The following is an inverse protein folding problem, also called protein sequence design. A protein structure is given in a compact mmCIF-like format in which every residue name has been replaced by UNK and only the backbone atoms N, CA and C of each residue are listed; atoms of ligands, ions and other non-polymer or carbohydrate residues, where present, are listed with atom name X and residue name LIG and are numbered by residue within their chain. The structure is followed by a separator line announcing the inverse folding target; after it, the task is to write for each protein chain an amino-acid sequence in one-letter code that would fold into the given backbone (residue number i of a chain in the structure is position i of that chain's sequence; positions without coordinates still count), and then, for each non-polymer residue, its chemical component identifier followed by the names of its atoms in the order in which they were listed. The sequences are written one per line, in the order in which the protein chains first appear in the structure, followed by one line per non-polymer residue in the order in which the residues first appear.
data_IF_284051499678
#
_entry.id   IF_284051499678
#
_cell.length_a   1.000
_cell.length_b   1.000
_cell.length_c   1.000
_cell.angle_alpha   90.00
_cell.angle_beta   90.00
_cell.angle_gamma   90.00
#
_symmetry.space_group_name_H-M   'P 1'
#
loop_
_entity.id
_entity.type
_entity.pdbx_description
1 polymer ?
#
# COMPACT_ATOMS: atom_id res chain seq x y z
N UNK A 1 -66.61 -9.71 5.91
CA UNK A 1 -65.06 -9.47 6.27
C UNK A 1 -64.30 -10.51 5.62
N UNK A 2 -63.27 -9.40 4.50
CA UNK A 2 -62.58 -10.44 3.83
C UNK A 2 -61.01 -9.49 3.93
N UNK A 3 -60.01 -10.14 4.27
CA UNK A 3 -58.36 -10.00 4.95
C UNK A 3 -58.19 -10.22 3.77
N UNK A 4 -57.80 -9.14 2.90
CA UNK A 4 -56.74 -8.65 1.76
C UNK A 4 -55.42 -8.82 2.20
N UNK A 5 -54.76 -10.41 1.77
CA UNK A 5 -53.02 -10.71 2.00
C UNK A 5 -52.46 -10.07 1.72
N UNK A 6 -51.51 -9.12 2.44
CA UNK A 6 -50.51 -8.24 2.12
C UNK A 6 -49.17 -9.20 1.24
N UNK A 7 -48.80 -8.97 -0.14
CA UNK A 7 -48.07 -9.83 -1.06
C UNK A 7 -46.86 -8.72 -0.83
N UNK A 8 -45.95 -9.06 -0.02
CA UNK A 8 -44.53 -8.66 0.11
C UNK A 8 -43.96 -8.97 -0.80
N UNK A 9 -43.48 -8.31 -2.42
CA UNK A 9 -42.56 -9.06 -2.92
C UNK A 9 -41.50 -8.46 -2.40
N UNK A 10 -40.58 -9.92 -1.85
CA UNK A 10 -39.22 -9.29 -1.91
C UNK A 10 -38.36 -8.83 -3.01
N UNK A 11 -38.26 -7.67 -3.35
CA UNK A 11 -37.01 -7.42 -4.13
C UNK A 11 -35.60 -7.78 -3.94
N UNK A 12 -35.20 -9.25 -3.86
CA UNK A 12 -33.70 -9.48 -3.49
C UNK A 12 -32.75 -8.49 -4.40
N UNK A 13 -32.08 -7.13 -3.32
CA UNK A 13 -30.91 -7.15 -3.88
C UNK A 13 -29.95 -8.13 -4.54
N UNK A 14 -30.37 -8.22 -5.76
CA UNK A 14 -29.20 -8.48 -6.36
C UNK A 14 -27.64 -8.20 -6.60
N UNK A 15 -26.96 -8.15 -5.40
CA UNK A 15 -26.03 -7.63 -5.12
C UNK A 15 -24.56 -7.95 -6.14
N UNK A 16 -24.86 -7.09 -7.23
CA UNK A 16 -23.43 -6.92 -8.25
C UNK A 16 -22.31 -7.31 -7.73
N UNK A 17 -21.97 -8.28 -7.54
CA UNK A 17 -20.64 -8.47 -6.83
C UNK A 17 -19.62 -7.69 -8.04
N UNK A 18 -19.09 -6.48 -7.63
CA UNK A 18 -18.45 -5.51 -8.74
C UNK A 18 -17.12 -6.84 -8.13
N UNK A 19 -16.58 -7.27 -9.53
CA UNK A 19 -15.17 -7.63 -9.04
C UNK A 19 -14.70 -6.16 -9.36
N UNK A 20 -13.83 -5.54 -8.41
CA UNK A 20 -13.44 -4.27 -8.55
C UNK A 20 -11.74 -5.30 -9.48
N UNK A 21 -12.44 -5.15 -10.42
CA UNK A 21 -10.50 -5.30 -11.40
C UNK A 21 -9.71 -4.49 -10.77
N UNK A 22 -8.56 -5.20 -10.24
CA UNK A 22 -7.32 -4.49 -9.20
C UNK A 22 -6.36 -4.61 -10.45
N UNK A 23 -6.73 -4.46 -11.61
CA UNK A 23 -5.97 -4.04 -13.05
C UNK A 23 -6.93 -3.11 -13.67
N UNK A 24 -6.79 -1.95 -14.18
CA UNK A 24 -7.45 -1.08 -14.54
C UNK A 24 -6.69 -0.60 -16.24
N UNK A 25 -7.04 0.10 -17.18
CA UNK A 25 -6.33 0.78 -18.20
C UNK A 25 -6.88 2.12 -18.34
N UNK A 26 -5.67 3.03 -18.07
CA UNK A 26 -6.09 4.61 -18.32
C UNK A 26 -5.39 5.30 -19.17
N UNK A 27 -5.92 5.52 -20.60
CA UNK A 27 -5.38 6.64 -21.62
C UNK A 27 -5.66 7.48 -21.27
N UNK A 28 -4.35 8.56 -22.00
CA UNK A 28 -3.85 9.95 -21.69
C UNK A 28 -3.68 10.28 -22.91
N UNK A 29 -3.87 11.80 -23.10
CA UNK A 29 -3.43 12.24 -24.10
C UNK A 29 -2.75 13.42 -23.91
N UNK A 30 -1.53 13.59 -25.34
CA UNK A 30 -0.97 15.46 -24.97
C UNK A 30 -0.37 15.47 -26.13
N UNK A 31 0.29 16.95 -26.60
CA UNK A 31 0.64 17.37 -26.91
C UNK A 31 2.25 17.05 -27.44
N UNK A 32 2.74 16.32 -26.34
CA UNK A 32 4.37 15.58 -26.15
C UNK A 32 4.39 14.34 -25.71
N UNK A 33 4.70 13.25 -26.34
CA UNK A 33 4.75 11.85 -25.87
C UNK A 33 4.69 11.80 -23.65
N UNK A 34 5.97 12.94 -23.09
CA UNK A 34 6.24 13.18 -22.11
C UNK A 34 5.17 13.62 -21.59
N UNK A 35 4.19 14.34 -21.86
CA UNK A 35 2.80 15.04 -21.47
C UNK A 35 1.96 14.06 -21.25
N UNK A 36 1.65 13.12 -22.02
CA UNK A 36 0.90 12.21 -22.38
C UNK A 36 1.35 11.09 -20.81
N UNK A 37 2.57 10.46 -20.76
CA UNK A 37 2.97 9.88 -19.63
C UNK A 37 2.66 10.19 -18.37
N UNK A 38 2.84 11.49 -18.19
CA UNK A 38 3.20 12.00 -17.04
C UNK A 38 1.55 12.62 -16.64
N UNK A 39 0.30 12.58 -17.37
CA UNK A 39 -0.75 12.33 -16.84
C UNK A 39 -1.22 10.78 -16.25
N UNK A 40 -0.62 9.83 -16.63
CA UNK A 40 -0.75 8.67 -16.69
C UNK A 40 0.13 8.79 -14.80
N UNK A 41 1.09 9.22 -14.69
CA UNK A 41 1.85 8.82 -13.11
C UNK A 41 1.16 9.65 -12.26
N UNK A 42 0.75 10.89 -12.55
CA UNK A 42 0.34 11.91 -11.97
C UNK A 42 -1.68 10.97 -11.64
N UNK A 43 -2.20 10.66 -12.57
CA UNK A 43 -3.42 9.93 -12.13
C UNK A 43 -3.31 8.60 -10.99
N UNK A 44 -2.24 7.64 -11.70
CA UNK A 44 -2.21 6.43 -11.04
C UNK A 44 -1.61 7.29 -9.43
N UNK A 45 -1.14 8.09 -8.92
CA UNK A 45 -0.45 8.79 -7.63
C UNK A 45 -1.78 8.89 -7.07
N UNK A 46 -2.92 10.05 -7.25
CA UNK A 46 -4.05 10.86 -7.22
C UNK A 46 -4.86 9.37 -6.64
N UNK A 47 -4.83 8.22 -7.17
CA UNK A 47 -6.01 7.74 -7.12
C UNK A 47 -5.51 6.07 -6.30
N UNK A 48 -4.00 6.36 -5.99
CA UNK A 48 -3.91 5.48 -5.11
C UNK A 48 -3.36 3.85 -6.18
N UNK A 49 -2.82 3.87 -7.02
CA UNK A 49 -2.53 2.81 -7.87
C UNK A 49 -0.90 3.04 -8.12
N UNK A 50 -0.69 1.78 -8.66
CA UNK A 50 1.05 1.25 -9.09
C UNK A 50 0.33 1.55 -10.37
N UNK A 51 1.66 1.92 -11.29
CA UNK A 51 1.86 1.63 -12.89
C UNK A 51 2.71 0.37 -12.90
N UNK A 52 2.21 -0.46 -13.71
CA UNK A 52 2.62 -1.44 -14.38
C UNK A 52 3.27 -1.53 -15.84
N UNK A 53 2.75 -0.84 -16.42
CA UNK A 53 3.25 -0.52 -17.94
C UNK A 53 2.53 0.50 -18.54
N UNK A 54 3.41 1.22 -19.43
CA UNK A 54 2.62 2.27 -20.68
C UNK A 54 3.02 2.38 -21.28
N UNK A 55 2.04 2.23 -22.53
CA UNK A 55 2.70 2.28 -23.47
C UNK A 55 1.73 3.74 -24.62
N UNK A 56 3.17 3.71 -25.68
CA UNK A 56 2.92 5.37 -26.05
C UNK A 56 2.35 5.10 -27.38
N UNK A 57 2.18 5.80 -28.21
CA UNK A 57 1.54 5.58 -29.54
C UNK A 57 1.29 7.23 -30.39
N UNK A 58 1.25 6.79 -31.49
CA UNK A 58 0.63 8.44 -32.12
C UNK A 58 -0.35 7.62 -33.04
N UNK A 59 -1.46 8.11 -32.57
CA UNK A 59 -2.77 7.65 -33.04
C UNK A 59 -2.75 8.77 -34.63
N UNK A 60 -3.38 7.90 -35.80
CA UNK A 60 -3.81 8.44 -36.82
C UNK A 60 -4.77 9.83 -37.21
N UNK A 61 -5.45 9.61 -35.86
CA UNK A 61 -6.92 10.74 -35.58
C UNK A 61 -6.08 11.31 -34.51
N UNK A 62 -6.65 12.39 -33.63
CA UNK A 62 -6.75 13.17 -32.39
C UNK A 62 -5.56 13.61 -31.87
N UNK A 63 -4.83 13.70 -30.84
CA UNK A 63 -3.54 14.22 -30.31
C UNK A 63 -2.50 13.71 -30.69
N UNK A 64 -1.64 14.16 -30.60
CA UNK A 64 -0.07 13.88 -31.57
C UNK A 64 0.63 12.70 -30.41
N UNK A 65 -0.15 12.48 -29.19
CA UNK A 65 0.37 11.24 -28.61
C UNK A 65 -0.56 10.79 -27.50
N UNK A 66 -1.67 9.22 -27.80
CA UNK A 66 -1.58 8.47 -26.43
C UNK A 66 -1.02 7.73 -25.84
N UNK A 67 -1.22 7.51 -24.67
CA UNK A 67 -0.51 6.76 -23.39
C UNK A 67 -1.81 6.15 -23.20
N UNK A 68 -1.41 4.30 -22.57
CA UNK A 68 -2.15 3.16 -22.23
C UNK A 68 -1.34 2.97 -21.23
N UNK A 69 -1.65 3.01 -20.14
CA UNK A 69 -1.26 2.74 -18.63
C UNK A 69 -1.79 1.55 -18.37
N UNK A 70 -1.54 0.54 -17.93
CA UNK A 70 -2.03 -0.30 -17.06
C UNK A 70 -1.37 -0.26 -15.69
N UNK A 71 -2.49 -0.12 -14.74
CA UNK A 71 -2.67 0.06 -13.71
C UNK A 71 -3.26 -0.59 -12.41
N UNK A 72 -2.50 -1.07 -11.58
CA UNK A 72 -2.61 -1.60 -10.49
C UNK A 72 -3.33 -0.66 -9.37
N UNK A 73 -4.39 -1.26 -8.41
CA UNK A 73 -4.72 -0.74 -6.92
C UNK A 73 -3.80 -0.83 -6.35
N UNK A 74 -3.53 -0.26 -5.39
CA UNK A 74 -2.35 -0.08 -4.22
C UNK A 74 -2.95 -0.72 -3.32
N UNK A 75 -2.63 -2.22 -2.89
CA UNK A 75 -3.21 -3.05 -1.54
C UNK A 75 -2.83 -1.89 -0.34
N UNK A 76 -4.25 -1.36 0.18
CA UNK A 76 -4.44 -0.89 1.34
C UNK A 76 -3.94 -2.08 2.13
N UNK A 77 -4.56 -3.23 2.46
CA UNK A 77 -4.13 -4.42 2.96
C UNK A 77 -2.37 -4.31 3.24
N UNK A 78 -1.91 -4.24 4.75
CA UNK A 78 -0.77 -4.16 5.30
C UNK A 78 -0.32 -5.17 5.12
N UNK A 79 1.09 -5.49 4.00
CA UNK A 79 1.30 -6.50 4.05
C UNK A 79 1.16 -7.82 4.97
N UNK A 80 1.28 -9.37 4.69
CA UNK A 80 1.03 -10.15 5.36
C UNK A 80 2.32 -10.26 6.01
N UNK A 81 1.92 -10.47 7.50
CA UNK A 81 3.01 -10.43 8.60
C UNK A 81 2.67 -10.55 9.92
N UNK A 82 3.18 -11.35 10.69
CA UNK A 82 3.53 -11.05 12.43
C UNK A 82 3.74 -9.75 12.41
N UNK A 83 3.06 -8.75 13.49
CA UNK A 83 4.34 -7.70 13.96
C UNK A 83 4.98 -8.40 15.40
N UNK A 84 6.31 -7.78 15.19
CA UNK A 84 7.27 -8.66 16.22
C UNK A 84 7.88 -7.26 16.78
N UNK A 85 7.61 -7.37 18.16
CA UNK A 85 8.08 -6.48 19.01
C UNK A 85 8.95 -6.77 19.94
N UNK A 86 10.74 -6.86 20.16
CA UNK A 86 11.12 -6.69 20.90
C UNK A 86 11.76 -5.25 21.66
N UNK A 87 12.21 -5.46 22.92
CA UNK A 87 13.52 -4.42 23.70
C UNK A 87 14.71 -5.27 23.79
N UNK A 88 15.93 -4.18 24.04
CA UNK A 88 17.17 -4.45 23.92
C UNK A 88 17.70 -3.32 25.28
N UNK A 89 18.56 -3.36 26.04
CA UNK A 89 19.16 -2.15 26.86
C UNK A 89 20.75 -2.25 25.79
N UNK A 90 21.21 -1.14 26.27
CA UNK A 90 23.00 -0.90 26.07
C UNK A 90 23.08 0.43 26.84
N UNK A 91 24.16 0.25 26.99
CA UNK A 91 25.31 1.36 27.19
C UNK A 91 25.18 3.12 26.65
N UNK A 92 24.68 2.86 25.46
CA UNK A 92 24.36 3.99 24.94
C UNK A 92 23.13 4.01 23.62
N UNK A 93 22.64 5.02 23.29
CA UNK A 93 21.28 4.92 22.47
C UNK A 93 22.08 4.04 21.01
N UNK A 94 23.50 4.16 20.53
CA UNK A 94 23.36 3.68 19.49
C UNK A 94 24.20 2.38 19.70
N UNK A 95 24.10 1.70 20.89
CA UNK A 95 24.62 0.41 21.40
C UNK A 95 23.15 -0.41 21.64
N UNK A 96 22.06 0.30 22.22
CA UNK A 96 20.96 -0.42 22.39
C UNK A 96 20.30 -0.76 21.22
N UNK A 97 20.29 0.92 20.38
CA UNK A 97 19.66 0.61 18.88
C UNK A 97 20.11 -0.76 17.76
N UNK A 98 21.54 -0.94 17.96
CA UNK A 98 21.81 -2.26 17.55
C UNK A 98 21.22 -3.38 17.78
N UNK A 99 21.63 -3.29 19.14
CA UNK A 99 20.76 -4.76 20.11
C UNK A 99 19.54 -5.02 20.01
N UNK A 100 18.50 -4.03 19.56
CA UNK A 100 17.10 -3.81 19.09
C UNK A 100 16.83 -4.36 18.06
N UNK A 101 17.85 -3.95 16.76
CA UNK A 101 17.59 -4.33 15.81
C UNK A 101 18.11 -5.75 15.50
N UNK A 102 18.89 -6.30 15.89
CA UNK A 102 19.71 -7.71 16.03
C UNK A 102 18.97 -8.67 16.55
N UNK A 103 18.17 -8.37 17.73
CA UNK A 103 16.98 -9.05 18.15
C UNK A 103 16.17 -9.55 17.27
N UNK A 104 15.57 -8.15 16.93
CA UNK A 104 14.25 -8.03 15.94
C UNK A 104 14.65 -8.58 14.71
N UNK A 105 15.83 -9.25 14.01
CA UNK A 105 16.28 -9.32 12.74
C UNK A 105 16.00 -10.92 13.00
N UNK A 106 17.00 -11.58 14.63
CA UNK A 106 16.76 -13.02 14.91
C UNK A 106 15.06 -13.38 15.21
N UNK A 107 14.14 -12.73 15.61
CA UNK A 107 13.04 -12.99 15.87
C UNK A 107 11.85 -13.38 14.71
N UNK A 108 12.61 -11.73 13.42
CA UNK A 108 12.13 -12.08 12.41
C UNK A 108 12.45 -12.64 11.45
N UNK A 109 13.54 -13.99 11.39
CA UNK A 109 14.33 -14.44 10.28
C UNK A 109 13.99 -13.42 9.02
N UNK A 110 14.48 -12.26 9.83
CA UNK A 110 14.40 -11.11 8.22
C UNK A 110 15.69 -10.19 8.40
N UNK A 111 16.28 -9.82 7.50
CA UNK A 111 17.57 -8.77 6.89
C UNK A 111 17.04 -7.55 6.62
N UNK A 112 15.81 -7.33 7.29
CA UNK A 112 15.11 -5.83 7.08
C UNK A 112 15.45 -5.24 8.57
N UNK A 113 15.21 -3.96 7.92
CA UNK A 113 15.26 -3.03 9.47
C UNK A 113 13.98 -2.91 9.79
N UNK A 114 13.76 -2.73 11.42
CA UNK A 114 12.51 -2.35 11.57
C UNK A 114 12.62 -1.16 12.62
N UNK A 115 11.67 -0.32 12.36
CA UNK A 115 11.30 0.88 12.93
C UNK A 115 12.14 0.55 14.48
N UNK A 116 12.47 1.61 15.21
CA UNK A 116 13.23 1.82 16.42
C UNK A 116 12.66 2.71 16.69
N UNK A 117 12.74 2.65 18.34
CA UNK A 117 12.32 4.21 19.56
C UNK A 117 13.14 4.16 20.88
N UNK A 118 13.42 4.98 21.14
CA UNK A 118 14.64 5.09 21.97
C UNK A 118 14.03 5.47 23.44
N UNK A 119 14.45 5.00 24.46
CA UNK A 119 13.93 5.82 25.87
C UNK A 119 15.29 5.58 26.60
N UNK A 120 15.68 6.65 27.32
CA UNK A 120 17.20 6.98 28.73
C UNK A 120 16.16 7.20 29.86
N UNK A 121 16.25 5.86 31.24
CA UNK A 121 16.02 5.49 31.98
C UNK A 121 16.91 5.95 33.01
N UNK A 122 18.33 6.32 32.89
CA UNK A 122 18.85 7.04 33.71
C UNK A 122 19.30 6.15 35.09
N UNK A 123 18.98 4.65 34.65
CA UNK A 123 19.30 3.37 35.70
C UNK A 123 19.90 2.68 34.77
N UNK A 124 20.92 1.86 35.34
CA UNK A 124 21.77 0.44 34.73
C UNK A 124 22.03 1.05 33.35
N UNK A 125 22.05 0.39 32.15
CA UNK A 125 22.84 0.84 30.99
C UNK A 125 22.34 1.85 30.26
N UNK A 126 20.96 2.45 30.99
CA UNK A 126 20.61 3.99 30.69
C UNK A 126 19.49 3.71 29.56
N UNK A 127 20.05 3.37 28.41
CA UNK A 127 19.35 3.48 27.38
C UNK A 127 18.45 2.13 27.19
N UNK A 128 17.19 2.19 26.69
CA UNK A 128 16.28 1.16 26.53
C UNK A 128 15.75 1.43 25.31
N UNK A 129 16.41 0.22 24.03
CA UNK A 129 15.66 0.22 22.92
C UNK A 129 14.65 -0.40 21.94
N UNK A 130 13.32 -0.44 21.80
CA UNK A 130 12.73 -0.72 20.97
C UNK A 130 12.33 -0.79 19.59
N UNK A 131 12.49 -2.31 19.00
CA UNK A 131 12.72 -2.45 17.61
C UNK A 131 10.90 -3.29 17.82
N UNK A 132 10.57 -2.50 16.46
CA UNK A 132 9.11 -3.08 15.80
C UNK A 132 8.73 -2.97 14.01
N UNK A 133 8.28 -4.14 13.48
CA UNK A 133 8.30 -4.48 12.19
C UNK A 133 7.70 -5.88 12.07
N UNK A 134 7.23 -6.05 10.70
CA UNK A 134 6.61 -7.23 9.98
C UNK A 134 7.46 -7.72 9.89
N UNK A 135 7.92 -9.33 9.90
CA UNK A 135 8.42 -10.14 9.43
C UNK A 135 8.13 -10.39 7.86
#
# INVERSE_FOLDING_TARGET
MKILKKLILATALMGSCQVLANVITYSSYGGTKAQAQSAIYNYASRNNYNVLSISCYNPQMGPPWKCDGRLSKKSTTPPPGKIIKVSAWGYSEANATQNAISAWRKAAKSTKTPGVYCKNWAVGPGWECFASGRA
#
